data_IF_920119086403
#
_entry.id   IF_920119086403
#
_cell.length_a   1.000
_cell.length_b   1.000
_cell.length_c   1.000
_cell.angle_alpha   90.00
_cell.angle_beta   90.00
_cell.angle_gamma   90.00
#
_symmetry.space_group_name_H-M   'P 1'
#
loop_
_entity.id
_entity.type
_entity.pdbx_description
1 polymer ?
#
# COMPACT_ATOMS: atom_id res chain seq x y z
N UNK A 1 -40.04 -44.70 -20.78
CA UNK A 1 -39.77 -43.40 -20.55
C UNK A 1 -39.48 -42.90 -19.41
N UNK A 2 -39.69 -43.32 -18.24
CA UNK A 2 -38.96 -42.67 -16.89
C UNK A 2 -37.86 -42.23 -17.07
N UNK A 3 -36.69 -43.24 -17.86
CA UNK A 3 -35.20 -42.73 -17.68
C UNK A 3 -34.96 -41.06 -18.17
N UNK A 4 -35.69 -41.15 -19.36
CA UNK A 4 -35.32 -39.37 -19.74
C UNK A 4 -35.67 -38.68 -19.01
N UNK A 5 -37.02 -38.78 -18.08
CA UNK A 5 -37.59 -37.56 -17.20
C UNK A 5 -36.57 -37.20 -15.91
N UNK A 6 -35.71 -38.25 -15.64
CA UNK A 6 -34.82 -37.99 -14.32
C UNK A 6 -33.43 -37.65 -15.01
N UNK A 7 -32.91 -37.81 -15.90
CA UNK A 7 -31.77 -37.30 -16.36
C UNK A 7 -32.05 -35.34 -17.02
N UNK A 8 -33.33 -35.41 -17.41
CA UNK A 8 -34.02 -34.17 -17.74
C UNK A 8 -33.99 -33.24 -16.23
N UNK A 9 -34.21 -33.78 -15.32
CA UNK A 9 -34.38 -33.40 -13.76
C UNK A 9 -33.11 -32.88 -13.26
N UNK A 10 -31.89 -33.54 -13.45
CA UNK A 10 -30.61 -33.98 -13.14
C UNK A 10 -30.32 -32.62 -14.05
N UNK A 11 -30.50 -32.41 -14.83
CA UNK A 11 -29.82 -31.34 -16.33
C UNK A 11 -30.54 -30.39 -15.72
N UNK A 12 -31.70 -29.86 -15.37
CA UNK A 12 -32.21 -28.95 -15.10
C UNK A 12 -32.08 -28.33 -13.37
N UNK A 13 -31.43 -29.53 -12.58
CA UNK A 13 -31.10 -28.91 -11.44
C UNK A 13 -29.16 -28.69 -11.24
N UNK A 14 -28.66 -29.20 -12.45
CA UNK A 14 -27.31 -29.00 -12.69
C UNK A 14 -27.24 -27.39 -13.23
N UNK A 15 -28.23 -27.05 -14.23
CA UNK A 15 -27.96 -25.47 -14.59
C UNK A 15 -28.52 -24.35 -13.67
N UNK A 16 -29.71 -24.87 -12.60
CA UNK A 16 -30.21 -23.97 -11.46
C UNK A 16 -28.92 -24.14 -9.68
N UNK A 17 -28.23 -25.31 -9.95
CA UNK A 17 -27.46 -24.72 -9.66
C UNK A 17 -25.98 -23.86 -9.79
N UNK A 18 -26.00 -23.48 -11.28
CA UNK A 18 -24.94 -22.86 -11.47
C UNK A 18 -25.53 -21.26 -11.81
N UNK A 19 -26.93 -21.31 -11.55
CA UNK A 19 -27.64 -20.09 -11.49
C UNK A 19 -27.39 -19.07 -10.29
N UNK A 20 -26.66 -19.44 -9.70
CA UNK A 20 -26.55 -18.80 -8.67
C UNK A 20 -25.45 -17.86 -8.22
N UNK A 21 -24.91 -17.83 -9.16
CA UNK A 21 -23.70 -16.22 -9.31
C UNK A 21 -24.74 -14.96 -9.33
N UNK A 22 -24.61 -14.63 -8.36
CA UNK A 22 -25.09 -12.99 -8.01
C UNK A 22 -24.76 -12.27 -8.93
N UNK A 23 -25.56 -11.55 -9.58
CA UNK A 23 -25.51 -10.03 -10.64
C UNK A 23 -24.22 -9.23 -9.84
N UNK A 24 -23.19 -9.43 -10.43
CA UNK A 24 -21.46 -8.75 -10.40
C UNK A 24 -22.22 -7.94 -10.54
N UNK A 25 -22.83 -6.19 -9.92
CA UNK A 25 -23.09 -5.17 -10.34
C UNK A 25 -21.62 -4.64 -9.81
N UNK A 26 -21.15 -4.09 -11.61
CA UNK A 26 -19.78 -3.58 -11.68
C UNK A 26 -19.61 -2.38 -11.28
N UNK A 27 -19.52 -1.93 -10.02
CA UNK A 27 -19.31 -0.78 -9.54
C UNK A 27 -18.29 0.00 -9.78
N UNK A 28 -18.45 1.19 -10.38
CA UNK A 28 -17.62 2.04 -10.79
C UNK A 28 -16.24 2.13 -9.70
N UNK A 29 -14.98 1.68 -10.51
CA UNK A 29 -13.39 1.87 -10.26
C UNK A 29 -12.93 2.84 -10.30
N UNK A 30 -13.06 3.66 -9.05
CA UNK A 30 -11.90 4.91 -9.14
C UNK A 30 -10.98 5.11 -8.65
N UNK A 31 -9.64 5.47 -9.52
CA UNK A 31 -8.19 5.26 -9.47
C UNK A 31 -7.69 6.62 -9.22
N UNK A 32 -6.98 6.70 -8.40
CA UNK A 32 -6.41 7.57 -7.87
C UNK A 32 -4.97 8.14 -8.17
N UNK A 33 -4.26 9.01 -8.61
CA UNK A 33 -2.87 9.35 -8.42
C UNK A 33 -2.62 9.89 -7.87
N UNK A 34 -1.59 10.31 -6.97
CA UNK A 34 -1.16 10.92 -5.87
C UNK A 34 0.40 11.38 -6.21
N UNK A 35 0.86 12.23 -5.88
CA UNK A 35 2.39 13.17 -5.73
C UNK A 35 2.89 14.11 -4.54
N UNK A 36 3.35 13.21 -3.62
CA UNK A 36 3.87 14.00 -2.62
C UNK A 36 5.29 14.45 -2.85
N UNK A 37 5.60 15.40 -2.04
CA UNK A 37 7.04 15.66 -1.89
C UNK A 37 6.90 15.48 -0.18
N UNK A 38 8.34 14.41 0.68
CA UNK A 38 8.76 14.55 1.37
C UNK A 38 9.82 14.60 2.24
N UNK A 39 9.80 15.39 3.63
CA UNK A 39 10.99 16.33 4.18
C UNK A 39 10.31 15.65 5.55
N UNK A 40 11.25 15.00 6.18
CA UNK A 40 11.28 14.90 7.65
C UNK A 40 12.55 14.65 8.64
N UNK A 41 12.94 14.02 9.81
CA UNK A 41 13.98 13.47 10.41
C UNK A 41 13.71 12.33 11.09
N UNK A 42 15.48 11.63 10.76
CA UNK A 42 15.47 10.45 11.10
C UNK A 42 15.53 10.20 12.71
N UNK A 43 14.36 9.67 13.46
CA UNK A 43 14.03 9.20 15.04
C UNK A 43 15.47 8.14 15.21
N UNK A 44 16.21 8.56 16.11
CA UNK A 44 17.33 8.09 16.69
C UNK A 44 16.80 7.19 17.97
N UNK A 45 16.44 5.75 16.75
CA UNK A 45 15.99 4.64 17.94
C UNK A 45 17.09 3.79 18.32
N UNK A 46 18.62 3.81 18.14
CA UNK A 46 19.52 3.01 18.73
C UNK A 46 20.90 4.10 18.63
N UNK A 47 21.90 4.63 19.56
CA UNK A 47 22.64 5.54 19.88
C UNK A 47 24.28 5.14 18.47
N UNK A 48 23.98 3.58 18.04
CA UNK A 48 24.65 3.20 17.02
C UNK A 48 24.61 4.42 15.99
N UNK A 49 23.67 4.80 15.73
CA UNK A 49 23.06 5.16 14.13
C UNK A 49 23.13 7.01 14.12
N UNK A 50 23.24 7.22 15.62
CA UNK A 50 23.24 9.15 15.66
C UNK A 50 24.01 9.95 14.64
N UNK A 51 25.40 8.89 14.86
CA UNK A 51 26.56 9.93 13.48
C UNK A 51 26.45 9.59 12.38
N UNK A 52 25.11 8.94 11.65
CA UNK A 52 24.01 9.32 10.49
C UNK A 52 23.21 10.01 10.24
N UNK A 53 22.64 10.44 11.85
CA UNK A 53 21.51 11.35 11.13
C UNK A 53 22.45 12.83 11.35
N UNK A 54 22.52 13.27 10.27
CA UNK A 54 23.27 14.65 9.49
C UNK A 54 22.82 15.39 9.47
N UNK A 55 21.61 14.84 8.80
CA UNK A 55 20.29 16.31 8.28
C UNK A 55 18.95 15.52 8.23
N UNK A 56 17.95 16.26 7.45
CA UNK A 56 16.68 15.93 7.41
C UNK A 56 16.30 15.25 5.98
N UNK A 57 15.75 13.96 5.80
CA UNK A 57 15.64 13.26 4.69
C UNK A 57 14.65 13.79 3.92
N UNK A 58 14.83 14.24 2.65
CA UNK A 58 14.17 14.61 1.59
C UNK A 58 13.67 13.32 0.46
N UNK A 59 12.51 13.43 -0.25
CA UNK A 59 11.69 12.50 -1.23
C UNK A 59 11.03 13.10 -1.82
N UNK A 60 10.46 11.99 -2.85
CA UNK A 60 9.26 12.01 -3.56
C UNK A 60 8.67 10.65 -3.67
N UNK A 61 6.93 10.81 -3.43
CA UNK A 61 6.12 9.87 -3.32
C UNK A 61 5.53 9.95 -4.24
N UNK A 62 5.16 8.79 -5.05
CA UNK A 62 4.33 8.42 -6.11
C UNK A 62 3.26 7.67 -5.75
N UNK A 63 1.91 7.99 -5.33
CA UNK A 63 0.97 6.75 -4.93
C UNK A 63 0.02 6.47 -6.00
N UNK A 64 -0.47 5.10 -6.47
CA UNK A 64 -1.69 4.74 -7.16
C UNK A 64 -2.56 3.92 -5.94
N UNK A 65 -3.81 4.76 -6.19
CA UNK A 65 -4.95 4.20 -5.12
C UNK A 65 -5.96 3.78 -5.95
N UNK A 66 -6.40 2.48 -5.60
CA UNK A 66 -7.68 2.17 -5.82
C UNK A 66 -8.69 1.96 -4.76
N UNK A 67 -9.48 2.69 -5.22
CA UNK A 67 -10.90 2.96 -4.44
C UNK A 67 -11.98 1.83 -4.10
N UNK A 68 -12.63 1.57 -3.71
CA UNK A 68 -13.54 0.28 -3.66
C UNK A 68 -14.87 1.12 -2.48
N UNK A 69 -15.85 0.46 -3.13
CA UNK A 69 -16.85 0.89 -3.12
C UNK A 69 -18.26 0.22 -2.38
N UNK A 70 -17.83 -1.26 -2.46
CA UNK A 70 -18.59 -2.40 -1.76
C UNK A 70 -18.79 -3.87 -2.83
N UNK A 71 -17.69 -3.82 -3.62
CA UNK A 71 -17.65 -4.91 -4.57
C UNK A 71 -17.07 -6.04 -3.83
N UNK A 72 -17.10 -6.50 -2.39
CA UNK A 72 -16.92 -7.44 -1.66
C UNK A 72 -17.38 -6.86 -0.48
N UNK A 73 -18.24 -7.95 -0.10
CA UNK A 73 -19.18 -8.03 1.43
C UNK A 73 -18.25 -7.89 2.55
N UNK A 74 -16.94 -7.90 2.36
CA UNK A 74 -15.77 -7.09 4.06
C UNK A 74 -15.49 -5.88 3.27
N UNK A 75 -16.08 -5.34 2.32
CA UNK A 75 -15.36 -3.52 2.38
C UNK A 75 -16.43 -2.66 2.89
N UNK A 76 -17.54 -3.17 3.33
CA UNK A 76 -18.70 -2.04 3.88
C UNK A 76 -18.19 -2.75 5.60
N UNK A 77 -17.88 -4.06 5.87
CA UNK A 77 -17.82 -4.14 7.38
C UNK A 77 -16.61 -3.53 7.85
N UNK A 78 -15.25 -2.96 6.65
CA UNK A 78 -14.34 -2.50 7.24
C UNK A 78 -14.37 -0.97 6.81
N UNK A 79 -15.15 -0.18 6.73
CA UNK A 79 -15.79 1.12 6.20
C UNK A 79 -14.95 1.47 4.77
N UNK A 80 -15.17 0.68 3.47
CA UNK A 80 -14.61 0.74 2.46
C UNK A 80 -12.78 0.45 2.54
N UNK A 81 -12.32 -0.03 2.56
CA UNK A 81 -10.65 0.27 2.72
C UNK A 81 -10.24 0.07 0.97
N UNK A 82 -9.47 1.35 0.65
CA UNK A 82 -8.81 0.66 -0.59
C UNK A 82 -7.92 -0.51 -0.87
N UNK A 83 -7.73 -0.97 -1.34
CA UNK A 83 -7.33 -2.22 -1.66
C UNK A 83 -6.26 -2.27 -3.09
N UNK A 84 -5.11 -3.01 -3.32
CA UNK A 84 -4.49 -3.04 -4.32
C UNK A 84 -3.58 -1.33 -4.88
N UNK A 85 -3.39 -0.53 -3.70
CA UNK A 85 -2.41 -0.18 -4.00
C UNK A 85 -1.43 0.23 -4.13
N UNK A 86 -0.67 0.80 -4.93
CA UNK A 86 0.79 0.74 -5.09
C UNK A 86 1.66 2.21 -4.75
N UNK A 87 2.53 2.24 -4.21
CA UNK A 87 3.58 2.91 -4.09
C UNK A 87 4.92 3.05 -4.64
N UNK A 88 5.55 4.06 -4.80
CA UNK A 88 7.16 4.21 -5.07
C UNK A 88 7.66 5.47 -4.34
N UNK A 89 8.45 5.08 -4.18
CA UNK A 89 9.07 6.80 -3.08
C UNK A 89 10.56 6.64 -3.96
N UNK A 90 11.11 7.85 -3.82
CA UNK A 90 12.41 7.86 -3.96
C UNK A 90 13.23 8.65 -2.83
N UNK A 91 13.91 8.76 -1.69
CA UNK A 91 14.28 9.36 -0.28
C UNK A 91 15.75 9.15 -0.31
N UNK A 92 16.43 10.63 -0.61
CA UNK A 92 17.79 11.12 -0.03
C UNK A 92 17.93 11.12 1.22
N UNK A 93 18.70 10.89 1.88
CA UNK A 93 18.79 10.53 3.14
C UNK A 93 20.21 11.52 3.92
N UNK A 94 20.25 12.10 3.10
CA UNK A 94 21.31 13.68 3.27
C UNK A 94 22.82 13.13 4.10
N UNK A 95 23.02 12.10 3.83
CA UNK A 95 24.41 11.41 4.07
C UNK A 95 24.83 10.81 3.49
N UNK A 96 26.20 10.80 3.37
CA UNK A 96 27.46 10.17 2.24
C UNK A 96 27.23 8.90 2.55
N UNK A 97 27.12 7.96 3.69
CA UNK A 97 27.46 6.70 4.34
C UNK A 97 25.77 6.19 3.86
N UNK A 98 23.98 6.54 4.51
CA UNK A 98 23.41 6.17 3.57
C UNK A 98 23.15 6.37 2.47
N UNK A 99 23.07 7.14 1.55
CA UNK A 99 22.90 7.69 0.45
C UNK A 99 21.48 7.90 0.09
N UNK A 100 21.09 7.42 -0.52
CA UNK A 100 19.57 7.35 -1.15
C UNK A 100 19.08 5.85 -1.54
N UNK A 101 17.84 5.81 -1.07
CA UNK A 101 16.67 4.82 -1.01
C UNK A 101 15.54 4.78 -1.84
N UNK A 102 15.50 3.89 -2.92
CA UNK A 102 14.09 4.04 -3.88
C UNK A 102 13.21 2.35 -2.95
N UNK A 103 12.41 2.46 -3.01
CA UNK A 103 10.89 1.75 -2.56
C UNK A 103 9.69 1.64 -3.65
N UNK A 104 9.58 0.45 -3.70
CA UNK A 104 8.36 0.10 -3.67
C UNK A 104 7.62 -0.59 -3.45
N UNK A 105 6.26 -0.59 -2.57
CA UNK A 105 5.19 -1.66 -1.95
C UNK A 105 4.04 -1.21 -2.23
N UNK A 106 3.49 -2.29 -2.39
CA UNK A 106 1.63 -1.85 -2.12
C UNK A 106 1.24 -2.12 -1.11
N UNK A 107 0.08 -1.16 -0.93
CA UNK A 107 -0.66 -0.70 0.48
C UNK A 107 -1.99 -0.61 0.45
N UNK A 108 -2.59 -0.61 1.49
CA UNK A 108 -4.30 -0.74 1.94
C UNK A 108 -4.32 0.29 2.55
N UNK A 109 -5.34 1.02 2.38
CA UNK A 109 -5.47 2.53 3.06
C UNK A 109 -7.22 2.57 4.12
N UNK A 110 -7.05 2.26 5.16
CA UNK A 110 -8.19 2.07 6.06
C UNK A 110 -8.82 3.42 6.71
N UNK A 111 -9.73 3.76 6.61
CA UNK A 111 -10.42 5.01 7.09
C UNK A 111 -11.07 5.51 8.31
N UNK A 112 -11.03 5.98 9.33
CA UNK A 112 -11.29 6.25 10.49
C UNK A 112 -12.09 7.68 10.63
N UNK A 113 -13.03 8.13 11.59
CA UNK A 113 -13.68 9.30 12.02
C UNK A 113 -14.14 9.87 10.38
N UNK A 114 -15.08 9.16 9.96
CA UNK A 114 -15.47 9.50 8.74
C UNK A 114 -14.92 9.87 7.45
N UNK A 115 -14.17 8.95 6.99
CA UNK A 115 -12.50 9.22 6.30
C UNK A 115 -12.13 10.17 6.34
N UNK A 116 -11.85 10.96 7.94
CA UNK A 116 -10.97 12.31 7.95
C UNK A 116 -9.62 11.45 7.72
N UNK A 117 -9.29 10.50 8.58
CA UNK A 117 -7.79 9.98 8.82
C UNK A 117 -7.87 8.53 8.36
N UNK A 118 -6.85 8.83 7.00
CA UNK A 118 -6.20 7.86 6.35
C UNK A 118 -5.03 7.11 6.86
N UNK A 119 -5.25 5.63 7.62
CA UNK A 119 -4.28 5.20 8.05
C UNK A 119 -3.66 3.88 6.65
N UNK A 120 -2.89 3.91 6.05
CA UNK A 120 -2.05 3.18 5.23
C UNK A 120 -1.31 2.37 5.46
N UNK A 121 -1.12 1.19 5.40
CA UNK A 121 0.05 0.27 5.65
C UNK A 121 0.27 -0.45 4.08
N UNK A 122 1.63 -0.67 4.34
CA UNK A 122 2.23 -1.03 2.98
C UNK A 122 3.78 -2.17 3.78
N UNK A 123 3.61 -2.76 2.79
CA UNK A 123 4.56 -3.94 2.75
C UNK A 123 5.68 -3.98 1.35
N UNK A 124 6.72 -3.93 1.08
CA UNK A 124 7.42 -4.35 0.12
C UNK A 124 8.83 -4.71 -0.41
N UNK A 125 9.81 -3.67 -0.81
CA UNK A 125 11.25 -3.79 -1.00
C UNK A 125 11.63 -2.27 -0.91
N UNK A 126 12.82 -2.11 -0.67
CA UNK A 126 13.72 -1.07 -0.37
C UNK A 126 15.27 -1.22 -1.30
N UNK A 127 15.58 -0.67 -2.41
CA UNK A 127 16.52 -0.84 -2.39
C UNK A 127 17.40 0.30 -2.13
N UNK A 128 18.83 0.24 -1.42
CA UNK A 128 19.46 1.39 -0.76
C UNK A 128 20.79 1.16 -1.83
N UNK A 129 21.20 2.46 -2.02
CA UNK A 129 22.22 2.33 -3.10
C UNK A 129 23.65 2.51 -2.51
N UNK A 130 23.95 2.67 -1.11
CA UNK A 130 25.16 2.39 -0.29
C UNK A 130 24.61 2.03 1.03
N UNK A 131 25.07 0.33 0.61
CA UNK A 131 24.80 -0.25 2.69
C UNK A 131 26.12 -0.65 3.03
N UNK A 132 26.43 -1.25 3.86
CA UNK A 132 27.79 -1.32 4.39
C UNK A 132 28.22 -2.32 3.61
N UNK A 133 29.50 -2.12 3.47
CA UNK A 133 30.92 -2.48 3.13
C UNK A 133 31.95 -2.50 3.90
N UNK A 134 32.61 -3.07 4.31
CA UNK A 134 33.30 -3.01 5.68
C UNK A 134 34.97 -2.47 4.79
N UNK A 135 35.22 -2.76 3.57
CA UNK A 135 36.00 -1.80 2.99
C UNK A 135 35.99 -0.26 2.44
N UNK A 136 34.68 -0.39 2.11
CA UNK A 136 34.25 0.76 1.03
C UNK A 136 33.61 1.99 1.83
N UNK A 137 32.91 1.46 2.42
CA UNK A 137 31.28 2.20 4.10
C UNK A 137 30.78 1.40 4.96
N UNK A 138 32.12 1.14 5.58
CA UNK A 138 32.11 0.53 7.19
C UNK A 138 31.38 1.85 8.24
N UNK A 139 31.28 2.47 7.92
CA UNK A 139 30.03 3.51 8.74
C UNK A 139 29.04 3.41 8.89
N UNK A 140 28.46 2.57 7.57
CA UNK A 140 27.14 2.14 7.31
C UNK A 140 26.39 1.13 8.43
N UNK A 141 26.66 1.52 9.11
CA UNK A 141 25.71 0.27 10.10
C UNK A 141 24.07 0.74 10.39
N UNK A 142 23.43 0.88 9.53
CA UNK A 142 21.95 0.90 9.33
C UNK A 142 21.59 -0.20 8.08
N UNK A 143 22.72 -0.68 7.20
CA UNK A 143 21.48 -1.25 6.38
C UNK A 143 22.53 -2.31 5.75
N UNK A 144 22.74 -3.67 6.18
CA UNK A 144 23.51 -4.30 5.61
C UNK A 144 23.49 -5.34 3.94
N UNK A 145 22.72 -4.80 3.56
CA UNK A 145 22.03 -5.15 2.20
C UNK A 145 21.61 -4.23 1.04
N UNK A 146 21.97 -4.33 -0.37
CA UNK A 146 21.03 -3.33 -1.30
C UNK A 146 19.78 -3.60 -1.35
N UNK A 147 18.88 -4.56 -0.93
CA UNK A 147 18.11 -5.13 -0.87
C UNK A 147 17.58 -5.85 0.03
N UNK A 148 16.28 -4.73 0.44
CA UNK A 148 15.78 -5.50 1.82
C UNK A 148 14.07 -4.81 2.00
N UNK A 149 13.65 -5.76 3.11
CA UNK A 149 12.41 -5.76 3.12
C UNK A 149 11.52 -4.63 3.61
N UNK A 150 10.78 -3.62 3.18
CA UNK A 150 10.25 -2.12 3.50
C UNK A 150 8.77 -3.00 4.14
N UNK A 151 8.04 -2.61 5.65
CA UNK A 151 7.26 -2.11 6.21
C UNK A 151 6.81 -0.59 6.54
N UNK A 152 5.66 -0.38 6.14
CA UNK A 152 5.37 1.13 5.95
C UNK A 152 4.38 1.20 7.04
N UNK A 153 3.67 2.80 7.64
CA UNK A 153 2.69 3.22 7.97
C UNK A 153 2.77 4.51 7.82
N UNK A 154 1.69 4.89 7.41
CA UNK A 154 1.61 6.24 6.70
C UNK A 154 -0.12 6.90 7.42
N UNK A 155 0.28 7.86 8.01
CA UNK A 155 -1.10 8.32 8.43
C UNK A 155 -1.20 9.51 7.55
N UNK A 156 -2.51 9.71 7.16
CA UNK A 156 -2.93 11.19 6.52
C UNK A 156 -3.74 11.54 7.10
N UNK A 157 -3.86 12.80 7.32
CA UNK A 157 -4.97 13.79 7.65
C UNK A 157 -6.19 14.05 6.50
N UNK A 158 -7.38 14.14 6.32
CA UNK A 158 -7.97 14.56 4.88
C UNK A 158 -8.96 15.73 5.37
N UNK A 159 -8.99 17.03 4.90
CA UNK A 159 -10.22 18.07 5.69
C UNK A 159 -10.96 17.58 4.40
N UNK A 160 -12.50 17.86 4.91
CA UNK A 160 -13.39 17.61 3.91
C UNK A 160 -13.57 18.97 3.08
N UNK A 161 -13.02 19.30 1.75
CA UNK A 161 -13.09 20.00 1.04
C UNK A 161 -14.86 20.27 0.48
N UNK A 162 -15.10 21.30 1.43
CA UNK A 162 -16.39 21.51 1.37
C UNK A 162 -16.84 21.90 -0.06
N UNK A 163 -17.38 20.96 -1.27
CA UNK A 163 -17.78 21.38 -2.58
C UNK A 163 -19.59 21.97 -1.92
N UNK A 164 -19.53 23.51 -1.68
CA UNK A 164 -21.00 23.69 -2.03
C UNK A 164 -21.83 23.35 -3.04
N UNK A 165 -22.82 22.47 -2.73
CA UNK A 165 -24.21 22.63 -3.64
C UNK A 165 -24.58 24.07 -4.00
#
# INVERSE_FOLDING_TARGET
>A
MNKWIIVFLCLAFAKASLAQESENIKLPVVRNFEASYLYGTILEHNPDIAHLITDHPSGVMLRYNRKTYGEKEWESRYNYPDWGGITAVYQDLKNLYLGEVYSAYGHYNFYFFNRNLELSLGTGLAYINRPFDPVTNARNNAYGSRITSLLIYLLITREKIFIEE
#
